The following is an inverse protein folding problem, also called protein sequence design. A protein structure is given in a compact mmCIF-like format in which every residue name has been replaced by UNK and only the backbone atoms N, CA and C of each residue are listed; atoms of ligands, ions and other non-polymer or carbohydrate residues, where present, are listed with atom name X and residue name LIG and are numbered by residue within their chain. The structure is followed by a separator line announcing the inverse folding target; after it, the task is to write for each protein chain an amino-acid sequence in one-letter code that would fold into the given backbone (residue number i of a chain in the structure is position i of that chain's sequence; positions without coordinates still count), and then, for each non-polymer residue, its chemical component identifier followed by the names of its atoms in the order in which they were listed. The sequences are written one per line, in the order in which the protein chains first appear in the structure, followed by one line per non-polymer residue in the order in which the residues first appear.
data_IF_142586150720
#
_entry.id   IF_142586150720
#
_cell.length_a   1.000
_cell.length_b   1.000
_cell.length_c   1.000
_cell.angle_alpha   90.00
_cell.angle_beta   90.00
_cell.angle_gamma   90.00
#
_symmetry.space_group_name_H-M   'P 1'
#
loop_
_entity.id
_entity.type
_entity.pdbx_description
1 polymer ?
#
# COMPACT_ATOMS: atom_id res chain seq x y z
N UNK A 1 9.37 20.82 11.09
CA UNK A 1 10.05 20.26 11.60
C UNK A 1 10.06 18.62 11.18
N UNK A 2 9.05 18.32 11.05
CA UNK A 2 8.05 16.66 10.09
C UNK A 2 9.32 16.75 8.96
N UNK A 3 8.64 17.74 7.87
CA UNK A 3 9.68 17.16 6.35
C UNK A 3 10.52 17.10 6.50
N UNK A 4 11.58 17.53 7.23
CA UNK A 4 13.18 17.36 7.46
C UNK A 4 13.14 15.84 7.77
N UNK A 5 12.28 14.75 8.26
CA UNK A 5 12.57 13.63 9.04
C UNK A 5 12.90 13.12 8.16
N UNK A 6 11.57 13.46 6.67
CA UNK A 6 10.97 12.48 5.44
C UNK A 6 11.96 12.43 4.86
N UNK A 7 12.64 13.61 4.73
CA UNK A 7 13.34 14.34 3.35
C UNK A 7 14.71 13.12 3.85
N UNK A 8 15.44 12.29 4.88
CA UNK A 8 16.32 11.76 5.19
C UNK A 8 16.35 10.06 5.00
N UNK A 9 15.14 9.50 4.44
CA UNK A 9 15.00 8.59 4.31
C UNK A 9 15.09 8.23 3.03
N UNK A 10 16.49 7.07 2.91
CA UNK A 10 16.83 6.62 1.92
C UNK A 10 16.04 5.87 0.62
N UNK A 11 16.00 6.18 -0.48
CA UNK A 11 14.74 5.91 -1.45
C UNK A 11 15.14 4.53 -1.52
N UNK A 12 15.94 3.80 -1.46
CA UNK A 12 15.90 2.38 -1.54
C UNK A 12 15.51 1.78 -0.74
N UNK A 13 15.46 2.21 0.68
CA UNK A 13 14.65 2.01 1.38
C UNK A 13 13.16 1.74 1.26
N UNK A 14 12.78 2.69 1.20
CA UNK A 14 11.53 2.84 0.85
C UNK A 14 10.72 2.11 -0.84
N UNK A 15 11.61 2.25 -1.37
CA UNK A 15 11.18 1.06 -3.03
C UNK A 15 11.22 -0.19 -2.42
N UNK A 16 12.24 -1.21 -1.53
CA UNK A 16 12.07 -2.11 -1.12
C UNK A 16 10.99 -2.12 -0.12
N UNK A 17 10.76 -1.38 1.11
CA UNK A 17 9.48 -1.64 1.87
C UNK A 17 8.02 -1.86 0.67
N UNK A 18 8.12 -0.98 0.18
CA UNK A 18 6.87 -0.71 -0.94
C UNK A 18 6.98 -2.55 -1.61
N UNK A 19 7.48 -2.70 -2.34
CA UNK A 19 8.12 -3.83 -2.93
C UNK A 19 7.42 -5.09 -1.68
N UNK A 20 8.04 -5.30 -1.14
CA UNK A 20 7.79 -6.57 -0.17
C UNK A 20 6.24 -6.23 0.65
N UNK A 21 5.68 -5.10 1.08
CA UNK A 21 4.90 -4.72 0.78
C UNK A 21 3.31 -4.95 -0.17
N UNK A 22 3.74 -4.69 -0.97
CA UNK A 22 2.84 -5.02 -2.30
C UNK A 22 2.96 -6.54 -2.69
N UNK A 23 3.72 -7.38 -2.03
CA UNK A 23 3.36 -9.10 -2.14
C UNK A 23 2.60 -9.30 -0.71
N UNK A 24 3.11 -8.81 0.35
CA UNK A 24 1.98 -9.16 1.26
C UNK A 24 0.71 -9.20 1.24
N UNK A 25 0.39 -7.77 1.11
CA UNK A 25 -0.92 -7.50 0.48
C UNK A 25 -1.66 -7.89 -0.16
N UNK A 26 -1.25 -9.05 -0.95
CA UNK A 26 -2.03 -9.90 -2.03
C UNK A 26 -1.56 -11.39 -1.37
N UNK A 27 -1.11 -11.60 -0.35
CA UNK A 27 -1.35 -12.84 0.67
C UNK A 27 -2.87 -12.90 1.04
N UNK A 28 -2.91 -14.33 1.08
CA UNK A 28 -4.51 -14.68 1.67
C UNK A 28 -4.19 -16.14 2.38
N UNK A 29 -4.41 -16.38 3.74
CA UNK A 29 -4.78 -17.48 4.47
C UNK A 29 -6.02 -18.09 3.83
N UNK A 30 -6.15 -19.36 3.68
CA UNK A 30 -7.30 -20.12 3.40
C UNK A 30 -7.14 -21.48 3.80
N UNK A 31 -8.39 -22.38 4.32
CA UNK A 31 -8.07 -23.63 4.06
C UNK A 31 -7.59 -24.15 3.46
N UNK A 32 -6.92 -25.50 4.02
CA UNK A 32 -5.72 -26.26 3.41
C UNK A 32 -6.44 -26.96 2.50
N UNK A 33 -5.88 -26.69 1.21
CA UNK A 33 -6.41 -27.88 -0.18
C UNK A 33 -5.30 -28.18 -0.71
N UNK A 34 -5.12 -28.97 -1.86
CA UNK A 34 -4.14 -29.88 -2.48
C UNK A 34 -3.93 -28.84 -3.84
N UNK A 35 -2.81 -28.78 -4.28
CA UNK A 35 -2.13 -28.50 -5.22
C UNK A 35 -1.90 -29.21 -6.63
N UNK A 36 -2.24 -29.23 -7.17
CA UNK A 36 -0.75 -30.06 -8.74
C UNK A 36 0.37 -30.79 -7.95
N UNK A 37 0.92 -31.67 -8.17
CA UNK A 37 2.08 -31.71 -8.09
C UNK A 37 3.33 -30.88 -8.25
N UNK A 38 3.26 -30.26 -9.77
CA UNK A 38 3.85 -29.55 -10.28
C UNK A 38 3.82 -28.56 -9.75
N UNK A 39 2.99 -27.49 -8.96
CA UNK A 39 2.73 -26.12 -8.31
C UNK A 39 4.26 -26.55 -7.56
N UNK A 40 5.12 -25.71 -7.43
CA UNK A 40 5.93 -25.14 -6.59
C UNK A 40 5.75 -23.71 -5.83
N UNK A 41 6.01 -23.88 -4.41
CA UNK A 41 5.63 -22.84 -3.53
C UNK A 41 6.69 -22.01 -3.38
N UNK A 42 6.31 -20.49 -3.09
CA UNK A 42 7.00 -19.78 -2.91
C UNK A 42 7.59 -19.22 -1.53
N UNK A 43 8.21 -18.76 -0.74
CA UNK A 43 8.94 -18.23 0.42
C UNK A 43 8.46 -16.74 0.21
N UNK A 44 7.63 -16.35 1.05
CA UNK A 44 7.07 -15.23 1.83
C UNK A 44 7.90 -14.50 2.68
N UNK A 45 8.54 -13.13 3.00
CA UNK A 45 9.82 -12.77 4.02
C UNK A 45 9.27 -11.66 4.36
N UNK A 46 9.56 -11.41 5.65
CA UNK A 46 9.25 -9.81 6.19
C UNK A 46 9.81 -8.75 6.13
N UNK A 47 9.98 -7.61 5.62
CA UNK A 47 10.86 -6.53 5.30
C UNK A 47 11.67 -5.64 6.26
N UNK A 48 12.80 -5.49 6.08
CA UNK A 48 13.54 -6.14 5.56
C UNK A 48 14.09 -7.17 5.70
N UNK A 49 14.23 -8.15 4.49
CA UNK A 49 14.98 -9.96 4.92
C UNK A 49 16.41 -9.72 4.14
N UNK A 50 16.88 -9.10 3.23
CA UNK A 50 18.21 -9.13 2.86
C UNK A 50 19.15 -7.46 2.83
N UNK A 51 20.25 -7.52 2.53
CA UNK A 51 21.10 -6.29 2.71
C UNK A 51 20.20 -5.64 1.23
N UNK A 52 20.09 -4.31 1.55
CA UNK A 52 20.34 -3.81 0.56
C UNK A 52 21.48 -3.54 -0.20
N UNK A 53 21.84 -2.90 -1.57
CA UNK A 53 22.99 -3.08 -2.48
C UNK A 53 24.14 -2.00 -1.99
N UNK A 54 23.45 -0.44 -1.79
CA UNK A 54 23.86 0.73 -1.26
C UNK A 54 24.91 0.39 -0.31
N UNK A 55 25.46 1.03 0.41
CA UNK A 55 25.90 1.34 1.95
C UNK A 55 25.30 2.22 2.68
N UNK A 56 25.06 2.99 2.22
CA UNK A 56 24.01 3.94 2.88
C UNK A 56 22.52 3.41 3.64
N UNK A 57 21.95 2.40 3.16
CA UNK A 57 20.84 2.27 3.84
C UNK A 57 20.75 1.32 4.60
N UNK A 58 22.00 0.48 4.51
CA UNK A 58 21.75 -0.48 5.61
C UNK A 58 21.96 -0.06 6.68
N UNK A 59 22.93 0.90 7.09
CA UNK A 59 23.94 2.07 8.13
C UNK A 59 22.38 2.72 8.79
N UNK A 60 21.72 2.90 7.72
CA UNK A 60 19.98 3.80 8.40
C UNK A 60 19.13 3.02 8.71
N UNK A 61 19.24 1.60 7.99
CA UNK A 61 18.50 1.15 8.90
C UNK A 61 18.55 0.39 10.15
N UNK A 62 20.28 0.29 10.25
CA UNK A 62 20.90 -0.15 11.79
C UNK A 62 20.27 0.97 12.61
N UNK A 63 20.38 2.13 12.42
CA UNK A 63 20.41 3.22 13.38
C UNK A 63 19.04 3.60 14.09
N UNK A 64 17.80 2.97 12.74
CA UNK A 64 16.46 3.06 13.33
C UNK A 64 16.24 1.81 14.33
N UNK A 65 17.38 0.78 14.66
CA UNK A 65 17.14 -0.26 14.99
C UNK A 65 16.15 -1.45 13.99
N UNK A 66 16.03 -1.52 12.99
CA UNK A 66 16.04 -2.13 11.72
C UNK A 66 16.59 -3.50 11.90
N UNK A 67 16.48 -4.65 11.62
CA UNK A 67 17.43 -5.60 11.39
C UNK A 67 16.98 -6.42 10.58
N UNK A 68 17.69 -7.31 9.79
CA UNK A 68 17.74 -8.19 8.32
C UNK A 68 16.99 -9.17 9.09
N UNK A 69 15.50 -9.88 8.55
CA UNK A 69 15.38 -11.21 9.15
C UNK A 69 15.22 -12.55 8.00
N UNK A 70 15.92 -13.32 8.03
CA UNK A 70 16.08 -14.24 6.92
C UNK A 70 15.14 -15.23 7.30
N UNK A 71 15.10 -15.41 8.44
CA UNK A 71 15.00 -16.81 9.39
C UNK A 71 12.91 -16.80 9.95
N UNK A 72 12.83 -16.06 9.72
CA UNK A 72 10.87 -15.67 9.59
C UNK A 72 10.76 -15.72 8.52
N UNK A 73 9.71 -16.74 8.10
CA UNK A 73 9.30 -16.89 6.44
C UNK A 73 8.21 -18.25 6.08
N UNK A 74 7.41 -17.67 5.20
CA UNK A 74 6.14 -18.67 4.79
C UNK A 74 6.11 -18.90 3.46
N UNK A 75 5.55 -20.41 3.42
CA UNK A 75 5.56 -21.32 2.22
C UNK A 75 3.94 -20.68 1.77
N UNK A 76 4.19 -19.91 0.70
CA UNK A 76 2.62 -19.63 -0.10
C UNK A 76 2.97 -19.99 -1.56
N UNK A 77 1.85 -20.12 -2.54
CA UNK A 77 1.61 -20.58 -3.76
C UNK A 77 1.00 -19.48 -4.48
N UNK A 78 1.73 -19.12 -5.69
CA UNK A 78 1.11 -18.04 -6.59
C UNK A 78 -0.38 -18.65 -7.22
N UNK A 79 -1.07 -17.93 -7.57
CA UNK A 79 -2.34 -18.07 -8.17
C UNK A 79 -2.84 -17.26 -9.35
N UNK A 80 -3.72 -17.48 -9.95
CA UNK A 80 -4.74 -17.01 -10.44
C UNK A 80 -5.37 -15.74 -9.79
N UNK A 81 -6.06 -14.77 -10.12
CA UNK A 81 -6.61 -13.95 -9.48
C UNK A 81 -8.37 -14.10 -8.90
N UNK A 82 -8.72 -15.08 -9.98
CA UNK A 82 -10.22 -15.52 -10.36
C UNK A 82 -9.87 -16.80 -9.31
N UNK A 83 -9.02 -17.52 -9.42
CA UNK A 83 -8.93 -18.24 -7.74
C UNK A 83 -8.89 -17.98 -6.74
N UNK A 84 -8.36 -17.02 -6.45
CA UNK A 84 -7.85 -16.23 -5.28
C UNK A 84 -9.51 -16.20 -4.95
N UNK A 85 -9.78 -15.24 -5.64
CA UNK A 85 -11.13 -14.93 -5.38
C UNK A 85 -12.28 -15.90 -5.14
N UNK A 86 -12.16 -17.14 -5.46
CA UNK A 86 -13.10 -18.72 -5.35
C UNK A 86 -12.94 -18.56 -3.62
N UNK A 87 -11.41 -18.37 -2.82
CA UNK A 87 -11.01 -19.13 -1.59
C UNK A 87 -11.86 -18.24 -0.34
N UNK A 88 -12.46 -19.04 0.03
CA UNK A 88 -12.90 -18.36 1.57
C UNK A 88 -11.42 -17.71 2.63
N UNK A 89 -11.54 -16.75 2.47
CA UNK A 89 -10.48 -16.05 3.85
C UNK A 89 -10.40 -16.73 4.70
N UNK A 90 -9.64 -16.78 5.17
CA UNK A 90 -9.40 -17.06 7.02
C UNK A 90 -9.24 -15.79 7.33
N UNK A 91 -9.71 -15.12 8.11
CA UNK A 91 -9.58 -13.44 8.95
C UNK A 91 -7.78 -13.65 9.04
N UNK A 92 -6.88 -12.35 9.09
CA UNK A 92 -5.74 -12.24 9.72
C UNK A 92 -5.77 -10.64 9.63
N UNK A 93 -5.63 -10.35 11.18
CA UNK A 93 -6.14 -9.08 11.41
C UNK A 93 -4.86 -8.17 11.25
N UNK A 94 -3.52 -8.98 11.03
CA UNK A 94 -2.11 -7.69 10.48
C UNK A 94 -2.16 -7.69 9.04
N UNK A 95 -2.96 -8.63 8.32
CA UNK A 95 -3.29 -7.62 6.54
C UNK A 95 -4.03 -6.59 6.68
N UNK A 96 -4.92 -5.69 7.38
CA UNK A 96 -5.31 -4.99 7.33
C UNK A 96 -3.73 -3.88 7.92
N UNK A 97 -3.15 -4.41 8.85
CA UNK A 97 -1.85 -3.27 9.31
C UNK A 97 -1.14 -3.41 8.01
N UNK A 98 -1.09 -4.38 7.38
CA UNK A 98 -0.06 -4.33 6.02
C UNK A 98 -0.58 -3.06 4.83
N UNK A 99 -1.78 -2.92 4.85
CA UNK A 99 -2.10 -2.04 3.52
C UNK A 99 -2.84 -0.59 4.07
N UNK A 100 -2.40 -0.57 5.95
CA UNK A 100 -2.13 0.08 6.24
C UNK A 100 -0.33 0.93 6.01
N UNK A 101 0.16 0.31 5.98
CA UNK A 101 2.21 0.06 6.10
C UNK A 101 1.81 0.62 4.53
N UNK A 102 1.89 0.16 4.30
CA UNK A 102 1.54 0.58 2.57
C UNK A 102 1.38 1.55 2.00
N UNK A 103 0.06 2.15 3.16
CA UNK A 103 -0.02 3.50 2.50
C UNK A 103 0.74 4.35 3.15
N UNK A 104 1.44 4.23 3.89
CA UNK A 104 2.53 4.81 4.80
C UNK A 104 3.75 5.34 3.90
N UNK A 105 4.00 3.95 3.64
CA UNK A 105 5.55 3.76 2.52
C UNK A 105 5.27 4.30 1.41
N UNK A 106 4.27 4.48 0.82
CA UNK A 106 3.92 5.46 -0.61
C UNK A 106 3.74 6.58 -0.26
N UNK A 107 3.25 7.14 0.92
CA UNK A 107 3.06 8.57 1.45
C UNK A 107 4.66 8.93 1.95
N UNK A 108 5.26 8.52 2.19
CA UNK A 108 6.68 8.74 2.21
C UNK A 108 8.00 8.94 1.07
N UNK A 109 7.37 8.02 0.08
CA UNK A 109 7.80 8.26 -1.40
C UNK A 109 7.48 9.47 -1.97
N UNK A 110 6.16 9.44 -1.60
CA UNK A 110 5.51 10.68 -2.62
C UNK A 110 6.02 12.20 -2.03
N UNK A 111 6.26 12.17 -0.52
CA UNK A 111 7.06 13.28 -0.03
C UNK A 111 8.40 13.50 -0.72
N UNK A 112 8.92 12.63 -1.38
CA UNK A 112 10.54 12.67 -1.80
C UNK A 112 10.46 13.19 -3.26
N UNK A 113 8.74 13.30 -3.79
CA UNK A 113 9.36 13.56 -5.54
C UNK A 113 8.90 15.05 -5.24
N UNK A 114 9.75 15.63 -6.22
CA UNK A 114 9.11 16.65 -6.72
C UNK A 114 7.71 17.65 -6.74
N UNK A 115 7.40 18.40 -6.27
CA UNK A 115 5.83 18.72 -6.73
C UNK A 115 5.81 19.96 -7.66
N UNK A 116 6.68 20.64 -8.29
CA UNK A 116 7.16 20.72 -10.18
C UNK A 116 6.82 19.72 -10.72
N UNK A 117 5.68 19.90 -11.83
CA UNK A 117 5.19 19.24 -12.75
C UNK A 117 4.35 17.83 -12.32
N UNK A 118 4.29 17.23 -11.27
CA UNK A 118 3.16 16.41 -10.49
C UNK A 118 1.61 16.64 -11.76
N UNK A 119 1.23 15.27 -11.95
CA UNK A 119 -0.25 15.20 -11.98
C UNK A 119 -0.62 14.43 -11.30
N UNK A 120 -1.66 15.05 -10.77
CA UNK A 120 -2.48 14.46 -9.96
C UNK A 120 -4.26 13.81 -10.08
N UNK A 121 -4.62 13.07 -9.96
CA UNK A 121 -5.34 11.83 -10.79
C UNK A 121 -6.35 11.54 -9.56
N UNK A 122 -7.90 12.25 -9.78
CA UNK A 122 -8.82 11.23 -8.91
C UNK A 122 -9.28 10.33 -9.88
N UNK A 123 -9.14 8.71 -8.91
CA UNK A 123 -9.94 7.67 -9.63
C UNK A 123 -11.26 7.19 -8.93
N UNK A 124 -12.18 6.86 -9.66
CA UNK A 124 -12.84 5.60 -9.18
C UNK A 124 -13.92 5.02 -9.96
N UNK A 125 -14.59 3.98 -9.52
CA UNK A 125 -15.72 3.07 -11.28
C UNK A 125 -16.78 4.31 -11.34
N UNK A 126 -16.46 4.92 -12.45
CA UNK A 126 -17.41 5.66 -13.30
C UNK A 126 -18.55 5.32 -13.97
N UNK A 127 -18.49 4.07 -14.17
CA UNK A 127 -19.71 2.65 -14.37
C UNK A 127 -20.67 3.11 -13.35
N UNK A 128 -19.83 2.64 -12.11
CA UNK A 128 -20.55 1.95 -10.90
C UNK A 128 -21.78 3.44 -10.11
N UNK A 129 -20.19 4.65 -10.03
CA UNK A 129 -21.01 5.56 -9.81
C UNK A 129 -20.65 7.27 -10.42
N UNK A 130 -21.36 7.52 -11.81
CA UNK A 130 -20.86 8.25 -12.95
C UNK A 130 -21.18 9.35 -11.92
N UNK A 131 -21.62 10.04 -10.57
CA UNK A 131 -21.72 11.24 -10.74
C UNK A 131 -21.12 11.66 -9.64
N UNK A 132 -19.90 11.09 -9.03
CA UNK A 132 -19.12 11.12 -7.86
C UNK A 132 -18.44 12.72 -7.67
N UNK A 133 -18.81 13.48 -6.70
CA UNK A 133 -18.01 14.27 -6.60
C UNK A 133 -16.84 14.49 -6.22
N UNK A 134 -15.63 14.73 -6.87
CA UNK A 134 -14.28 14.56 -6.78
C UNK A 134 -13.82 15.96 -6.74
N UNK A 135 -12.19 16.02 -5.76
CA UNK A 135 -11.82 17.19 -5.60
C UNK A 135 -11.18 17.63 -6.79
N UNK A 136 -11.13 18.63 -6.89
CA UNK A 136 -10.16 19.66 -8.58
C UNK A 136 -9.06 20.23 -7.54
N UNK A 137 -8.60 20.31 -6.89
CA UNK A 137 -7.56 20.68 -6.25
C UNK A 137 -7.75 20.10 -4.61
N UNK A 138 -5.87 19.90 -4.56
CA UNK A 138 -5.39 19.71 -3.22
C UNK A 138 -5.55 20.27 -1.73
N UNK A 139 -5.96 22.09 -2.55
CA UNK A 139 -6.87 22.63 -1.42
C UNK A 139 -8.48 22.47 -1.12
N UNK A 140 -8.98 21.76 -2.00
CA UNK A 140 -10.13 21.81 -2.07
C UNK A 140 -10.83 20.26 -0.60
N UNK A 141 -10.58 20.58 0.25
CA UNK A 141 -10.62 19.29 1.34
C UNK A 141 -11.95 18.92 2.09
N UNK A 142 -12.78 20.11 1.60
CA UNK A 142 -14.59 19.41 1.55
C UNK A 142 -14.53 18.65 0.39
N UNK A 143 -14.54 18.61 -0.76
CA UNK A 143 -14.77 17.44 -2.06
C UNK A 143 -13.67 16.48 -1.58
N UNK A 144 -12.70 16.04 -0.88
CA UNK A 144 -12.00 15.38 -0.42
C UNK A 144 -12.53 14.60 0.43
N UNK A 145 -12.53 15.23 1.65
CA UNK A 145 -13.49 14.44 2.62
C UNK A 145 -14.67 13.75 1.93
N UNK A 146 -15.42 14.19 1.01
CA UNK A 146 -16.78 13.21 0.43
C UNK A 146 -16.08 12.11 -0.21
N UNK A 147 -15.06 12.67 -1.21
CA UNK A 147 -14.49 11.73 -2.41
C UNK A 147 -14.05 10.33 -1.45
N UNK A 148 -13.44 10.67 -0.36
CA UNK A 148 -12.54 9.60 0.51
C UNK A 148 -13.79 8.44 1.37
N UNK A 149 -14.83 9.40 1.54
CA UNK A 149 -15.81 8.29 1.93
C UNK A 149 -16.50 7.24 0.86
N UNK A 150 -15.80 7.20 -0.59
CA UNK A 150 -16.19 6.02 -1.28
C UNK A 150 -15.41 5.29 -1.02
N UNK A 151 -15.69 3.56 -1.31
CA UNK A 151 -14.49 2.56 -0.98
C UNK A 151 -13.90 2.46 -2.40
N UNK A 152 -13.68 2.60 -3.44
CA UNK A 152 -12.92 2.95 -4.96
C UNK A 152 -12.39 4.19 -5.16
N UNK A 153 -12.34 5.20 -4.22
CA UNK A 153 -11.61 6.26 -4.50
C UNK A 153 -10.06 6.24 -4.77
N UNK A 154 -9.80 6.40 -5.19
CA UNK A 154 -8.03 6.45 -5.50
C UNK A 154 -8.15 7.69 -5.68
N UNK A 155 -6.23 8.16 -5.54
CA UNK A 155 -5.59 8.97 -5.85
C UNK A 155 -4.62 8.59 -6.45
N UNK A 156 -4.03 9.37 -7.56
CA UNK A 156 -2.59 8.74 -8.82
C UNK A 156 -2.18 9.73 -8.54
N UNK A 157 -0.55 9.82 -8.77
CA UNK A 157 0.26 10.30 -8.97
C UNK A 157 1.20 9.84 -9.84
N UNK A 158 1.31 10.98 -10.95
CA UNK A 158 2.25 10.73 -11.81
C UNK A 158 3.36 12.39 -11.87
N UNK A 159 4.65 11.71 -12.04
CA UNK A 159 5.71 12.69 -11.97
C UNK A 159 6.74 12.32 -13.44
N UNK A 160 7.18 13.18 -14.48
CA UNK A 160 8.18 12.74 -15.58
C UNK A 160 9.23 12.15 -15.08
N UNK A 161 9.73 12.24 -13.52
CA UNK A 161 10.99 11.78 -13.40
C UNK A 161 10.99 10.79 -12.72
N UNK A 162 9.95 9.86 -13.09
CA UNK A 162 9.34 8.66 -11.98
C UNK A 162 8.75 7.62 -13.31
N UNK A 163 9.45 6.55 -13.08
CA UNK A 163 9.19 5.79 -14.33
C UNK A 163 7.39 5.16 -13.90
N UNK A 164 7.08 5.31 -12.21
CA UNK A 164 6.27 4.87 -11.59
C UNK A 164 4.53 5.50 -11.39
N UNK A 165 3.83 5.07 -11.62
CA UNK A 165 2.99 6.12 -11.57
C UNK A 165 2.51 5.37 -9.53
N UNK A 166 2.12 6.49 -8.70
CA UNK A 166 1.89 5.80 -7.58
C UNK A 166 0.40 5.85 -7.28
N UNK A 167 -0.23 5.78 -6.52
CA UNK A 167 -1.83 5.25 -6.18
C UNK A 167 -2.14 4.75 -4.61
N UNK A 168 -2.64 5.98 -4.04
CA UNK A 168 -3.25 5.55 -2.68
C UNK A 168 -4.57 6.14 -2.70
N UNK A 169 -5.33 5.15 -1.76
CA UNK A 169 -6.93 5.55 -1.42
C UNK A 169 -6.71 6.47 -1.23
N UNK A 170 -8.45 7.30 -1.15
CA UNK A 170 -8.12 8.70 -1.41
C UNK A 170 -8.00 9.06 -0.03
N UNK A 171 -8.64 8.26 1.22
CA UNK A 171 -8.58 9.00 2.44
C UNK A 171 -7.04 8.92 2.73
N UNK A 172 -6.13 8.58 2.49
CA UNK A 172 -4.51 8.76 2.76
C UNK A 172 -3.99 10.23 1.90
N UNK A 173 -4.57 10.44 0.74
CA UNK A 173 -4.51 11.94 0.29
C UNK A 173 -5.10 12.78 1.08
N UNK A 174 -6.42 12.99 2.07
CA UNK A 174 -6.25 13.67 3.01
C UNK A 174 -4.90 14.08 3.95
N UNK A 175 -4.50 13.35 4.00
CA UNK A 175 -3.50 13.24 5.27
C UNK A 175 -2.21 14.19 4.71
N UNK A 176 -2.05 13.08 3.34
CA UNK A 176 -0.79 14.24 2.94
C UNK A 176 -0.81 15.27 2.06
N UNK A 177 -2.09 15.95 1.83
CA UNK A 177 -2.15 17.08 1.09
C UNK A 177 -2.33 18.20 3.29
N UNK A 178 -2.68 18.05 3.75
CA UNK A 178 -3.41 18.60 4.75
C UNK A 178 -2.58 18.46 5.68
N UNK A 179 -1.76 17.07 6.57
CA UNK A 179 -0.95 17.36 7.40
C UNK A 179 0.86 17.11 7.15
N UNK A 180 0.74 16.52 5.98
CA UNK A 180 2.32 16.68 5.36
C UNK A 180 2.42 17.84 4.58
N UNK A 181 1.59 18.60 4.08
CA UNK A 181 1.21 19.65 3.52
C UNK A 181 2.01 19.53 2.20
N UNK A 182 1.50 18.69 1.33
CA UNK A 182 2.40 18.01 0.50
C UNK A 182 1.87 18.59 -1.27
N UNK A 183 2.33 19.14 -2.03
CA UNK A 183 1.43 19.30 -3.57
C UNK A 183 0.92 20.58 -3.36
N UNK A 184 0.57 21.38 -2.21
CA UNK A 184 0.34 22.85 -2.43
C UNK A 184 -1.45 23.00 -2.76
N UNK A 185 -1.70 23.78 -3.65
CA UNK A 185 -2.58 23.92 -4.61
C UNK A 185 -2.69 23.37 -6.48
N UNK A 186 -2.03 21.72 -5.81
CA UNK A 186 -1.96 20.96 -7.57
C UNK A 186 -3.69 20.92 -8.05
N UNK A 187 -3.67 20.78 -9.61
CA UNK A 187 -5.03 20.36 -9.44
C UNK A 187 -4.91 18.75 -9.82
N UNK A 188 -6.34 18.54 -9.47
CA UNK A 188 -6.69 17.05 -9.88
C UNK A 188 -7.69 17.29 -10.49
N UNK A 189 -7.26 16.19 -11.67
CA UNK A 189 -8.21 16.05 -12.59
C UNK A 189 -8.72 14.20 -12.55
N UNK A 190 -10.27 14.20 -12.95
CA UNK A 190 -11.13 13.84 -12.77
C UNK A 190 -10.37 12.31 -14.32
N UNK A 191 -10.36 10.54 -13.61
CA UNK A 191 -9.52 9.34 -14.09
C UNK A 191 -10.75 8.43 -14.19
N UNK A 192 -10.90 7.50 -15.17
CA UNK A 192 -11.80 6.39 -14.98
C UNK A 192 -10.97 5.19 -14.57
N UNK A 193 -11.33 4.59 -13.36
CA UNK A 193 -10.98 3.41 -12.74
C UNK A 193 -11.11 1.85 -13.89
N UNK A 194 -12.28 1.90 -14.86
CA UNK A 194 -12.68 0.99 -15.60
C UNK A 194 -11.37 0.21 -15.98
N UNK A 195 -10.48 1.35 -16.84
CA UNK A 195 -9.59 1.14 -17.25
C UNK A 195 -8.19 -0.26 -16.45
N UNK A 196 -8.43 -0.74 -15.31
CA UNK A 196 -7.53 -1.24 -14.25
C UNK A 196 -9.01 -2.39 -13.52
N UNK A 197 -10.00 -2.96 -14.07
CA UNK A 197 -10.73 -3.77 -13.29
C UNK A 197 -10.88 -5.35 -14.08
N UNK A 198 -10.39 -5.97 -12.91
CA UNK A 198 -10.60 -7.71 -13.12
C UNK A 198 -10.26 -8.79 -14.47
N UNK A 199 -10.95 -8.48 -15.59
CA UNK A 199 -10.10 -9.66 -16.57
C UNK A 199 -9.11 -9.06 -17.41
N UNK A 200 -9.04 -8.04 -17.55
CA UNK A 200 -7.82 -7.24 -17.67
C UNK A 200 -6.49 -7.31 -17.01
N UNK A 201 -6.76 -7.53 -15.75
CA UNK A 201 -5.88 -7.25 -14.67
C UNK A 201 -5.31 -9.31 -14.84
N UNK A 202 -5.94 -10.03 -15.02
CA UNK A 202 -5.40 -11.51 -15.36
C UNK A 202 -4.90 -11.62 -16.31
N UNK A 203 -5.77 -11.10 -17.35
CA UNK A 203 -4.92 -11.16 -18.91
C UNK A 203 -3.16 -10.52 -18.86
N UNK A 204 -3.21 -9.50 -18.30
CA UNK A 204 -1.73 -8.68 -18.05
C UNK A 204 -0.80 -9.41 -17.31
N UNK A 205 -1.35 -10.42 -16.86
CA UNK A 205 -0.61 -10.76 -15.96
C UNK A 205 0.25 -10.37 -14.46
N UNK A 206 -0.47 -8.73 -14.56
CA UNK A 206 0.61 -8.08 -13.36
C UNK A 206 -0.16 -8.07 -11.64
N UNK A 207 -0.84 -9.77 -11.62
CA UNK A 207 -1.22 -9.51 -10.32
C UNK A 207 -1.10 -10.77 -9.35
N UNK A 208 0.08 -11.39 -10.07
CA UNK A 208 0.39 -12.64 -8.56
C UNK A 208 -0.27 -12.34 -7.56
N UNK A 209 -1.39 -13.38 -7.12
CA UNK A 209 -1.54 -13.62 -5.87
C UNK A 209 -1.03 -14.67 -4.85
N UNK A 210 -1.15 -14.91 -3.60
CA UNK A 210 -0.49 -15.49 -2.51
C UNK A 210 -1.33 -16.06 -1.82
N UNK A 211 -1.61 -17.87 -1.51
CA UNK A 211 -2.05 -18.57 -1.39
C UNK A 211 -1.28 -19.36 0.35
N UNK A 212 -1.74 -18.67 1.32
CA UNK A 212 -1.10 -19.30 2.15
C UNK A 212 -1.83 -20.40 2.89
N UNK A 213 -1.63 -21.55 3.17
CA UNK A 213 -2.29 -22.83 3.76
C UNK A 213 -2.62 -22.31 5.17
N UNK A 214 -3.85 -22.77 6.12
CA UNK A 214 -4.21 -22.67 7.36
C UNK A 214 -2.61 -23.01 8.50
N UNK A 215 -2.74 -24.10 7.94
CA UNK A 215 -1.30 -24.60 9.00
C UNK A 215 -0.12 -24.01 8.81
N UNK A 216 0.11 -22.87 7.84
CA UNK A 216 1.11 -22.01 7.89
C UNK A 216 0.66 -20.22 8.41
N UNK A 217 -0.54 -19.92 9.13
CA UNK A 217 -0.94 -18.92 9.85
C UNK A 217 -0.39 -18.50 10.23
N UNK A 218 0.26 -18.83 11.31
CA UNK A 218 1.09 -18.61 12.82
C UNK A 218 2.51 -17.81 12.05
N UNK A 219 3.02 -18.81 10.77
CA UNK A 219 4.27 -18.09 10.16
C UNK A 219 3.62 -16.78 9.22
N UNK A 220 2.36 -16.80 8.56
CA UNK A 220 1.98 -15.53 7.91
C UNK A 220 2.16 -14.38 8.80
N UNK A 221 1.45 -14.67 10.11
CA UNK A 221 1.35 -13.26 11.15
C UNK A 221 2.68 -12.79 11.19
N UNK A 222 3.54 -13.89 11.47
CA UNK A 222 5.11 -13.29 12.44
C UNK A 222 5.87 -12.54 10.87
N UNK A 223 5.66 -12.97 9.33
CA UNK A 223 6.04 -12.29 8.85
C UNK A 223 5.76 -11.04 8.68
N UNK A 224 4.42 -11.04 8.91
CA UNK A 224 3.34 -9.76 8.29
C UNK A 224 3.70 -8.74 10.19
N UNK A 225 3.68 -9.19 11.44
CA UNK A 225 3.74 -8.35 12.70
C UNK A 225 5.32 -7.99 12.05
N UNK A 226 6.64 -8.67 11.47
CA UNK A 226 7.78 -7.93 11.47
C UNK A 226 8.00 -6.99 10.90
N UNK A 227 7.12 -7.31 9.68
CA UNK A 227 7.44 -5.84 8.79
C UNK A 227 6.62 -4.82 9.30
N UNK A 228 5.67 -4.91 9.97
CA UNK A 228 5.09 -4.06 10.68
C UNK A 228 5.52 -3.22 11.59
N UNK A 229 6.19 -3.99 12.55
CA UNK A 229 7.09 -3.41 13.08
C UNK A 229 8.41 -2.51 12.43
N UNK A 230 9.27 -3.50 11.80
CA UNK A 230 10.13 -2.52 10.76
C UNK A 230 9.36 -0.92 10.13
N UNK A 231 8.18 -0.73 9.50
CA UNK A 231 7.99 0.26 8.85
C UNK A 231 7.15 1.20 9.92
N UNK A 232 6.87 0.70 11.21
CA UNK A 232 6.48 1.82 12.55
C UNK A 232 8.20 2.18 12.76
N UNK A 233 9.11 1.65 12.79
CA UNK A 233 10.42 2.32 13.34
C UNK A 233 10.89 3.09 12.28
N UNK A 234 10.50 3.28 10.95
CA UNK A 234 10.48 4.07 10.45
C UNK A 234 10.47 5.55 10.87
N UNK A 235 8.74 4.93 11.01
CA UNK A 235 8.08 6.60 11.60
C UNK A 235 7.99 6.94 12.40
N UNK A 236 8.68 6.23 13.43
CA UNK A 236 9.12 6.57 15.21
C UNK A 236 8.49 8.22 15.23
N UNK A 237 7.66 8.74 16.16
CA UNK A 237 8.34 10.22 16.23
C UNK A 237 7.04 10.89 15.66
N UNK A 238 7.01 10.42 14.58
CA UNK A 238 5.75 11.47 13.34
C UNK A 238 4.19 11.41 13.95
N UNK A 239 3.81 11.79 13.27
CA UNK A 239 2.40 12.35 14.16
C UNK A 239 1.09 11.60 12.83
N UNK A 240 1.63 12.18 11.62
CA UNK A 240 0.57 11.91 10.54
C UNK A 240 -0.09 10.30 10.38
N UNK A 241 1.48 9.59 10.69
CA UNK A 241 0.71 7.81 10.27
C UNK A 241 -0.47 7.34 11.57
N UNK A 242 -1.12 8.15 12.75
CA UNK A 242 -1.65 7.58 13.32
C UNK A 242 -2.96 8.38 13.18
N UNK A 243 -2.84 9.97 12.27
CA UNK A 243 -4.17 10.23 10.88
C UNK A 243 -4.46 9.46 9.92
N UNK A 244 -3.63 8.89 9.85
CA UNK A 244 -3.77 7.88 8.34
C UNK A 244 -5.13 7.15 9.37
N UNK A 245 -3.84 6.45 10.30
CA UNK A 245 -5.04 5.52 10.76
C UNK A 245 -6.48 5.53 11.74
N UNK A 246 -6.51 6.36 11.75
CA UNK A 246 -8.10 6.93 12.28
C UNK A 246 -9.06 7.36 11.24
N UNK A 247 -8.43 8.06 10.06
CA UNK A 247 -8.63 7.78 8.77
C UNK A 247 -9.53 6.56 7.35
N UNK A 248 -8.52 5.66 8.05
CA UNK A 248 -9.07 4.38 7.62
C UNK A 248 -9.67 3.74 8.30
N UNK A 249 -10.09 3.55 9.63
CA UNK A 249 -10.94 2.96 10.47
C UNK A 249 -11.94 3.96 10.40
N UNK A 250 -12.25 5.01 10.02
CA UNK A 250 -13.29 4.95 9.82
C UNK A 250 -14.51 5.05 8.49
N UNK A 251 -12.78 4.86 7.27
CA UNK A 251 -13.55 4.05 6.04
C UNK A 251 -13.74 3.02 6.27
N UNK A 252 -13.81 2.30 7.14
CA UNK A 252 -13.82 1.01 7.32
C UNK A 252 -15.26 0.61 7.47
N UNK A 253 -14.93 1.50 8.69
CA UNK A 253 -16.13 1.71 9.73
C UNK A 253 -17.88 2.01 8.80
N UNK A 254 -17.71 3.06 7.72
CA UNK A 254 -18.80 4.17 7.21
C UNK A 254 -19.66 2.77 6.54
N UNK A 255 -21.11 2.71 7.24
CA UNK A 255 -21.95 1.89 5.96
C UNK A 255 -21.46 2.32 4.75
N UNK A 256 -20.91 1.80 3.76
CA UNK A 256 -20.55 2.56 1.81
C UNK A 256 -22.27 2.44 1.56
N UNK A 257 -22.46 4.15 1.26
CA UNK A 257 -23.56 4.17 0.31
C UNK A 257 -23.49 3.11 -0.40
N UNK A 258 -25.60 2.58 -0.51
CA UNK A 258 -25.50 1.76 -1.54
C UNK A 258 -26.18 2.65 -2.70
#
# INVERSE_FOLDING_TARGET
MERAIINNIPREVLNSASQTLSILSKARCVKSYSFPKETRYKLLFPWPSYPLEDKESPDWLAEKGIAYDKKTKVKSYEVSHSDYKKKEKISIKELDQIELCRDIIVSLILSQIPTSNIVIEAFWDQEKKPKVDHPISTSDIERLRDFSRHSDSMLGFHHPSIDYKYKIPAYAGEVLFQEMGLFGNAKILPADRALSTGAKTDESGISKRFIVHQGNKGFLEKVMQSTIHSVSAIVAGQTWPESLKEKRENHITQPHCK
#
